data_IF_122335728678
#
_entry.id   IF_122335728678
#
_cell.length_a   1.000
_cell.length_b   1.000
_cell.length_c   1.000
_cell.angle_alpha   90.00
_cell.angle_beta   90.00
_cell.angle_gamma   90.00
#
_symmetry.space_group_name_H-M   'P 1'
#
loop_
_entity.id
_entity.type
_entity.pdbx_description
1 polymer ?
#
# COMPACT_ATOMS: atom_id res chain seq x y z
N UNK A 1 6.11 14.23 10.91
CA UNK A 1 7.69 13.56 10.82
C UNK A 1 7.51 12.69 9.15
N UNK A 2 8.45 13.26 8.52
CA UNK A 2 9.17 12.85 7.13
C UNK A 2 9.62 11.69 7.13
N UNK A 3 9.10 10.51 7.44
CA UNK A 3 9.56 8.98 7.75
C UNK A 3 10.22 9.08 6.46
N UNK A 4 11.69 9.30 6.42
CA UNK A 4 12.67 8.53 5.38
C UNK A 4 12.02 7.51 4.71
N UNK A 5 11.80 6.48 5.04
CA UNK A 5 11.30 5.19 4.89
C UNK A 5 9.97 5.62 3.45
N UNK A 6 8.96 6.43 3.75
CA UNK A 6 7.82 6.33 2.61
C UNK A 6 8.08 7.23 1.68
N UNK A 7 9.32 8.18 1.63
CA UNK A 7 10.21 8.57 0.63
C UNK A 7 10.96 7.91 -0.23
N UNK A 8 11.66 6.91 0.35
CA UNK A 8 12.50 5.79 -0.31
C UNK A 8 11.61 4.66 -0.96
N UNK A 9 10.15 4.38 -0.65
CA UNK A 9 9.36 3.34 -0.81
C UNK A 9 8.63 4.45 -2.30
N UNK A 10 8.79 5.90 -1.94
CA UNK A 10 8.21 6.56 -3.26
C UNK A 10 9.28 6.60 -4.53
N UNK A 11 10.43 6.78 -4.12
CA UNK A 11 11.72 7.04 -5.09
C UNK A 11 11.61 5.24 -6.01
N UNK A 12 11.90 4.60 -5.04
CA UNK A 12 11.83 3.29 -5.91
C UNK A 12 10.27 2.78 -6.98
N UNK A 13 8.96 3.54 -6.25
CA UNK A 13 8.17 3.39 -6.73
C UNK A 13 8.32 4.19 -7.96
N UNK A 14 8.82 5.25 -8.15
CA UNK A 14 8.73 5.73 -9.35
C UNK A 14 10.04 5.64 -9.94
N UNK A 15 11.13 5.13 -9.86
CA UNK A 15 11.94 4.44 -10.55
C UNK A 15 11.66 2.85 -11.13
N UNK A 16 11.04 2.35 -10.49
CA UNK A 16 10.18 0.65 -11.10
C UNK A 16 8.98 0.68 -11.96
N UNK A 17 7.96 1.70 -11.35
CA UNK A 17 7.07 1.43 -11.93
C UNK A 17 5.97 0.14 -12.20
N UNK A 18 6.44 -0.82 -10.77
CA UNK A 18 5.05 -1.79 -10.37
C UNK A 18 4.34 -1.37 -9.50
N UNK A 19 3.22 -2.15 -9.32
CA UNK A 19 2.57 -2.18 -8.40
C UNK A 19 3.08 -3.15 -7.04
N UNK A 20 2.38 -2.94 -5.90
CA UNK A 20 2.21 -3.32 -4.71
C UNK A 20 1.36 -4.08 -3.70
N UNK A 21 1.80 -4.86 -3.08
CA UNK A 21 0.67 -5.24 -2.19
C UNK A 21 1.38 -5.54 -0.82
N UNK A 22 0.96 -5.12 -0.08
CA UNK A 22 1.41 -5.05 1.47
C UNK A 22 0.12 -5.70 2.32
N UNK A 23 0.36 -6.93 2.91
CA UNK A 23 -0.77 -8.20 3.12
C UNK A 23 -0.05 -7.77 4.68
N UNK A 24 -1.37 -7.42 5.52
CA UNK A 24 -1.38 -7.92 6.79
C UNK A 24 -2.32 -7.17 7.56
N UNK A 25 -2.86 -7.76 9.04
CA UNK A 25 -3.42 -7.15 9.43
C UNK A 25 -3.52 -5.77 9.87
N UNK A 26 -4.17 -4.72 9.16
CA UNK A 26 -4.05 -3.20 9.41
C UNK A 26 -5.08 -3.09 11.05
N UNK A 27 -6.17 -3.38 11.47
CA UNK A 27 -7.01 -3.08 12.03
C UNK A 27 -6.27 -2.40 13.67
N UNK A 28 -5.39 -3.07 13.93
CA UNK A 28 -4.60 -2.49 14.95
C UNK A 28 -3.75 -1.73 15.44
N UNK A 29 -3.62 -0.81 14.21
CA UNK A 29 -3.30 0.55 14.29
C UNK A 29 -4.22 1.71 14.19
N UNK A 30 -4.56 2.36 15.29
CA UNK A 30 -5.76 3.43 15.73
C UNK A 30 -4.87 4.78 14.97
N UNK A 31 -4.71 4.75 13.79
CA UNK A 31 -3.93 6.20 13.62
C UNK A 31 -4.32 6.56 12.31
N UNK A 32 -4.80 7.68 12.48
CA UNK A 32 -5.80 8.37 11.48
C UNK A 32 -4.76 8.58 10.05
N UNK A 33 -3.91 8.99 10.42
CA UNK A 33 -3.10 9.16 9.54
C UNK A 33 -2.44 8.08 8.49
N UNK A 34 -2.37 6.78 9.17
CA UNK A 34 -2.44 5.66 8.61
C UNK A 34 -3.49 5.31 7.70
N UNK A 35 -4.88 4.99 7.95
CA UNK A 35 -5.98 5.44 7.91
C UNK A 35 -6.61 5.25 6.82
N UNK A 36 -5.65 6.68 6.66
CA UNK A 36 -5.86 8.03 5.14
C UNK A 36 -4.92 7.63 4.13
N UNK A 37 -4.09 7.26 4.75
CA UNK A 37 -2.75 6.56 4.12
C UNK A 37 -3.02 5.18 3.25
N UNK A 38 -3.84 4.35 3.56
CA UNK A 38 -4.25 3.13 3.32
C UNK A 38 -5.72 3.32 2.89
N UNK A 39 -6.36 3.73 2.07
CA UNK A 39 -7.15 4.44 1.71
C UNK A 39 -7.07 4.90 0.79
N UNK A 40 -5.97 6.40 0.38
CA UNK A 40 -5.53 6.82 -0.55
C UNK A 40 -4.39 6.16 -1.56
N UNK A 41 -3.74 5.24 -0.71
CA UNK A 41 -2.70 4.30 -1.42
C UNK A 41 -3.64 3.10 -2.37
N UNK A 42 -4.82 2.64 -1.59
CA UNK A 42 -5.82 1.67 -2.13
C UNK A 42 -6.23 2.07 -3.15
N UNK A 43 -6.49 3.77 -3.55
CA UNK A 43 -7.74 4.19 -4.26
C UNK A 43 -6.71 4.44 -5.30
N UNK A 44 -5.57 4.58 -5.68
CA UNK A 44 -4.65 4.79 -6.75
C UNK A 44 -4.21 3.33 -7.32
N UNK A 45 -5.02 1.96 -6.41
CA UNK A 45 -3.89 0.58 -7.27
C UNK A 45 -2.82 0.81 -7.66
N UNK A 46 -2.15 1.45 -7.15
CA UNK A 46 -0.27 1.26 -6.69
C UNK A 46 0.14 1.08 -5.73
N UNK A 47 -0.20 0.64 -4.66
CA UNK A 47 0.06 0.27 -3.34
C UNK A 47 -0.73 -0.16 -2.79
N UNK A 48 -1.46 -1.27 -2.91
CA UNK A 48 -2.76 -2.09 -2.20
C UNK A 48 -2.69 -2.78 -0.86
N UNK A 49 -2.98 -2.33 -0.03
CA UNK A 49 -3.05 -2.57 1.41
C UNK A 49 -4.40 -3.56 1.46
N UNK A 50 -3.99 -5.36 1.80
CA UNK A 50 -4.96 -5.95 1.66
C UNK A 50 -4.85 -7.06 3.34
N UNK A 51 -6.05 -7.66 3.47
CA UNK A 51 -5.71 -8.66 4.67
C UNK A 51 -4.88 -9.87 4.30
N UNK A 52 -5.64 -10.83 3.06
CA UNK A 52 -5.04 -11.65 2.93
C UNK A 52 -4.00 -11.72 1.59
N UNK A 53 -3.05 -12.70 1.40
CA UNK A 53 -2.31 -13.59 0.01
C UNK A 53 -3.69 -13.35 -1.21
N UNK A 54 -4.69 -13.60 -1.26
CA UNK A 54 -5.63 -13.81 -2.12
C UNK A 54 -6.04 -12.94 -2.29
N UNK A 55 -6.09 -11.93 -1.46
CA UNK A 55 -6.88 -10.55 -2.12
C UNK A 55 -6.00 -9.91 -2.82
N UNK A 56 -4.63 -10.20 -2.47
CA UNK A 56 -3.28 -9.33 -3.08
C UNK A 56 -3.38 -9.83 -4.57
N UNK A 57 -3.49 -10.95 -4.61
CA UNK A 57 -3.18 -11.51 -6.05
C UNK A 57 -4.75 -11.58 -6.74
N UNK A 58 -5.59 -11.17 -6.19
CA UNK A 58 -6.99 -10.91 -6.99
C UNK A 58 -6.75 -9.39 -7.73
N UNK A 59 -5.82 -8.45 -6.77
CA UNK A 59 -5.96 -7.16 -7.01
C UNK A 59 -4.96 -7.01 -8.37
N UNK A 60 -4.08 -7.84 -8.36
CA UNK A 60 -3.49 -8.40 -9.07
C UNK A 60 -3.77 -8.89 -10.78
N UNK A 61 -4.54 -9.80 -10.84
CA UNK A 61 -5.39 -10.57 -11.70
C UNK A 61 -6.27 -9.84 -12.64
N UNK A 62 -7.12 -8.77 -11.67
CA UNK A 62 -7.78 -8.07 -12.81
C UNK A 62 -7.58 -6.97 -12.82
N UNK A 63 -6.53 -6.96 -13.71
CA UNK A 63 -6.06 -5.87 -14.84
C UNK A 63 -5.91 -6.34 -16.31
#
# INVERSE_FOLDING_TARGET
>A
IKTKLAGEILQKYTQYGFDIAIVGDFSRYNSKSLNDFIYESNKSKKINFVGTREEAIARFSNR
#
